data_IF_143415131947
#
_entry.id   IF_143415131947
#
_cell.length_a   1.000
_cell.length_b   1.000
_cell.length_c   1.000
_cell.angle_alpha   90.00
_cell.angle_beta   90.00
_cell.angle_gamma   90.00
#
_symmetry.space_group_name_H-M   'P 1'
#
loop_
_entity.id
_entity.type
_entity.pdbx_description
1 polymer ?
#
# COMPACT_ATOMS: atom_id res chain seq x y z
N UNK A 1 6.25 -1.39 -17.91
CA UNK A 1 6.39 -0.99 -16.32
C UNK A 1 6.87 0.60 -16.63
N UNK A 2 6.41 1.35 -15.77
CA UNK A 2 6.15 2.56 -15.46
C UNK A 2 7.83 2.68 -15.05
N UNK A 3 8.39 4.00 -15.48
CA UNK A 3 10.03 4.11 -15.28
C UNK A 3 9.85 4.77 -13.38
N UNK A 4 9.06 5.33 -12.99
CA UNK A 4 9.04 5.50 -11.67
C UNK A 4 8.62 4.19 -10.97
N UNK A 5 8.21 3.34 -11.27
CA UNK A 5 8.04 2.11 -10.53
C UNK A 5 9.06 0.82 -10.71
N UNK A 6 9.41 1.70 -11.83
CA UNK A 6 10.89 0.37 -11.85
C UNK A 6 12.60 1.53 -10.67
N UNK A 7 12.51 2.83 -10.87
CA UNK A 7 13.38 3.27 -10.01
C UNK A 7 12.68 3.42 -8.38
N UNK A 8 11.83 3.20 -7.93
CA UNK A 8 11.13 2.64 -6.61
C UNK A 8 11.60 1.02 -6.28
N UNK A 9 11.45 0.18 -7.28
CA UNK A 9 11.56 -1.41 -7.22
C UNK A 9 13.35 -1.88 -7.04
N UNK A 10 14.54 -0.77 -7.74
CA UNK A 10 15.54 -0.91 -7.65
C UNK A 10 16.40 -0.02 -6.37
N UNK A 11 15.49 0.33 -5.40
CA UNK A 11 16.10 1.19 -4.12
C UNK A 11 15.58 0.17 -3.35
N UNK A 12 14.11 -0.83 -3.40
CA UNK A 12 13.77 -1.18 -1.52
C UNK A 12 13.82 -2.44 -1.91
N UNK A 13 14.42 -3.37 -0.96
CA UNK A 13 14.61 -4.63 -0.86
C UNK A 13 13.40 -5.54 -1.39
N UNK A 14 14.06 -5.93 -2.06
CA UNK A 14 12.53 -7.22 -2.46
C UNK A 14 11.95 -7.87 -1.47
N UNK A 15 10.52 -7.81 -0.98
CA UNK A 15 9.71 -8.23 -0.14
C UNK A 15 9.67 -9.76 0.43
N UNK A 16 10.10 -9.91 1.25
CA UNK A 16 10.13 -11.05 2.25
C UNK A 16 8.88 -11.98 2.03
N UNK A 17 7.69 -11.58 1.55
CA UNK A 17 6.44 -11.97 1.75
C UNK A 17 5.56 -11.20 1.53
N UNK A 18 4.17 -11.75 1.96
CA UNK A 18 3.19 -10.49 1.93
C UNK A 18 3.00 -10.70 4.08
N UNK A 19 2.28 -9.81 4.22
CA UNK A 19 1.51 -10.20 5.64
C UNK A 19 0.59 -11.04 5.49
N UNK A 20 0.19 -11.59 7.05
CA UNK A 20 -1.03 -12.37 6.77
C UNK A 20 -2.30 -11.84 6.86
N UNK A 21 -3.37 -12.59 6.73
CA UNK A 21 -4.93 -12.06 6.60
C UNK A 21 -4.99 -11.25 7.98
N UNK A 22 -4.80 -11.57 9.24
CA UNK A 22 -5.28 -11.02 10.10
C UNK A 22 -4.01 -9.58 10.07
N UNK A 23 -2.73 -9.72 10.44
CA UNK A 23 -2.21 -8.78 9.83
C UNK A 23 -2.95 -7.49 8.56
N UNK A 24 -2.96 -7.94 7.46
CA UNK A 24 -3.52 -7.53 7.01
C UNK A 24 -4.73 -6.23 7.21
N UNK A 25 -5.88 -7.07 8.09
CA UNK A 25 -7.04 -6.60 8.21
C UNK A 25 -6.37 -5.58 9.22
N UNK A 26 -5.41 -5.81 10.00
CA UNK A 26 -4.58 -5.00 11.34
C UNK A 26 -4.87 -3.36 10.66
N UNK A 27 -3.51 -3.65 9.21
CA UNK A 27 -3.06 -2.78 8.80
C UNK A 27 -3.89 -1.81 8.14
N UNK A 28 -5.38 -1.94 7.32
CA UNK A 28 -6.25 -1.60 6.51
C UNK A 28 -7.26 -1.02 7.46
N UNK A 29 -7.14 -1.54 9.02
CA UNK A 29 -7.74 -0.86 10.01
C UNK A 29 -7.13 0.31 10.91
N UNK A 30 -5.84 -0.04 10.61
CA UNK A 30 -5.18 1.19 11.37
C UNK A 30 -4.70 2.22 9.75
N UNK A 31 -4.93 1.96 9.12
CA UNK A 31 -5.18 3.03 7.86
C UNK A 31 -6.37 3.98 7.73
N UNK A 32 -7.26 3.09 7.81
CA UNK A 32 -8.65 3.89 8.13
C UNK A 32 -8.63 4.39 8.81
N UNK A 33 -7.98 4.35 9.68
CA UNK A 33 -7.95 4.89 11.42
C UNK A 33 -7.23 6.61 11.11
N UNK A 34 -6.05 6.47 10.53
CA UNK A 34 -4.44 7.51 10.04
C UNK A 34 -3.99 6.49 9.53
N UNK A 35 -3.84 7.54 8.09
CA UNK A 35 -3.40 7.01 6.84
C UNK A 35 -1.92 7.39 6.64
N UNK A 36 -1.25 8.45 7.92
CA UNK A 36 -0.18 9.05 8.21
C UNK A 36 0.37 8.36 8.96
N UNK A 37 0.38 7.81 9.78
CA UNK A 37 0.85 6.69 10.60
C UNK A 37 -0.01 5.39 11.26
N UNK A 38 0.76 4.96 10.23
CA UNK A 38 -0.02 3.08 9.80
C UNK A 38 1.15 2.15 10.91
N UNK A 39 0.75 1.83 12.08
CA UNK A 39 1.99 1.00 12.45
C UNK A 39 2.10 -0.81 12.14
N UNK A 40 2.96 -0.76 11.93
CA UNK A 40 3.19 -2.30 10.98
C UNK A 40 3.16 -3.08 12.47
N UNK A 41 2.03 -4.46 11.91
CA UNK A 41 1.85 -4.97 13.91
C UNK A 41 2.77 -6.14 13.81
N UNK A 42 3.67 -6.09 13.07
CA UNK A 42 5.37 -7.15 14.08
C UNK A 42 6.11 -6.06 14.16
N UNK A 43 6.34 -4.98 13.51
CA UNK A 43 7.38 -3.99 14.21
C UNK A 43 7.16 -2.99 14.76
N UNK A 44 5.57 -2.62 14.87
CA UNK A 44 5.38 -0.81 15.55
C UNK A 44 5.23 -0.21 14.81
N UNK A 45 4.84 1.32 15.50
CA UNK A 45 5.07 2.73 14.52
C UNK A 45 6.40 2.80 13.77
N UNK A 46 6.18 3.62 13.02
CA UNK A 46 7.39 4.59 12.22
C UNK A 46 8.03 3.61 11.29
N UNK A 47 7.33 2.37 11.32
CA UNK A 47 8.29 1.36 10.12
C UNK A 47 7.59 1.40 9.22
N UNK A 48 6.20 1.74 8.61
CA UNK A 48 5.74 1.88 7.34
C UNK A 48 5.74 2.87 6.52
N UNK A 49 5.65 2.93 5.42
CA UNK A 49 6.23 3.98 4.14
C UNK A 49 4.65 3.84 3.34
N UNK A 50 3.87 4.84 2.58
CA UNK A 50 2.96 4.24 1.70
C UNK A 50 3.64 5.08 0.22
N UNK A 51 4.22 3.47 -0.54
CA UNK A 51 4.78 3.88 -1.65
C UNK A 51 4.51 4.35 -2.99
N UNK A 52 2.87 4.03 -2.91
CA UNK A 52 1.91 4.89 -4.45
C UNK A 52 0.63 4.68 -4.07
N UNK A 53 0.06 5.47 -4.60
CA UNK A 53 -1.16 5.33 -4.90
C UNK A 53 -1.87 4.58 -5.61
N UNK A 54 -2.09 3.94 -5.68
CA UNK A 54 -2.76 2.96 -7.26
C UNK A 54 -4.42 2.94 -7.95
N UNK A 55 -4.42 3.60 -9.01
CA UNK A 55 -5.61 2.94 -9.43
C UNK A 55 -6.48 1.38 -9.43
N UNK A 56 -7.50 1.16 -8.71
CA UNK A 56 -8.49 0.42 -8.95
C UNK A 56 -8.48 -0.38 -10.03
N UNK A 57 -9.15 0.51 -11.00
CA UNK A 57 -9.15 -0.11 -12.50
C UNK A 57 -7.95 -0.32 -13.44
N UNK A 58 -7.56 -1.13 -13.74
CA UNK A 58 -6.39 -1.72 -15.04
C UNK A 58 -6.80 -1.89 -16.06
N UNK A 59 -5.64 -1.26 -16.80
CA UNK A 59 -5.80 -1.03 -17.99
C UNK A 59 -5.80 -2.14 -18.94
N UNK A 60 -6.10 -2.06 -20.49
CA UNK A 60 -6.64 -3.07 -20.89
C UNK A 60 -4.85 -4.15 -21.46
N UNK A 61 -4.27 -3.35 -21.18
CA UNK A 61 -2.65 -4.42 -21.05
C UNK A 61 -2.28 -4.88 -19.61
N UNK A 62 -3.07 -4.98 -18.57
CA UNK A 62 -3.44 -5.76 -17.19
C UNK A 62 -2.18 -4.64 -16.37
N UNK A 63 -2.00 -3.52 -16.45
CA UNK A 63 -1.43 -2.34 -15.83
C UNK A 63 -2.47 -1.73 -14.93
N UNK A 64 -2.20 -1.25 -13.23
CA UNK A 64 -2.75 -0.62 -12.71
C UNK A 64 -1.79 1.18 -13.16
N UNK A 65 -2.63 2.14 -13.12
CA UNK A 65 -1.75 3.32 -13.13
C UNK A 65 -1.28 4.10 -11.47
N UNK A 66 -0.54 4.78 -11.43
CA UNK A 66 -0.63 5.37 -10.37
C UNK A 66 -1.39 7.10 -10.14
N UNK A 67 -1.72 7.20 -9.22
CA UNK A 67 -2.72 8.35 -9.13
C UNK A 67 -2.22 8.77 -7.39
N UNK A 68 -3.57 9.66 -7.70
CA UNK A 68 -3.18 11.01 -6.19
C UNK A 68 -4.11 9.94 -5.10
N UNK A 69 -4.17 10.36 -3.82
CA UNK A 69 -5.42 9.70 -2.69
C UNK A 69 -6.48 10.59 -3.12
N UNK A 70 -6.93 10.22 -4.61
CA UNK A 70 -8.43 11.18 -3.86
C UNK A 70 -9.29 10.39 -4.81
N UNK A 71 -10.62 10.53 -4.39
CA UNK A 71 -11.66 9.11 -4.78
C UNK A 71 -11.06 7.91 -4.47
N UNK A 72 -11.34 6.86 -5.01
CA UNK A 72 -11.15 5.22 -4.94
C UNK A 72 -10.02 5.19 -5.62
N UNK A 73 -8.86 4.28 -4.67
CA UNK A 73 -7.32 3.89 -5.13
C UNK A 73 -6.94 2.78 -4.27
N UNK A 74 -5.73 2.56 -4.63
CA UNK A 74 -5.29 1.07 -3.77
C UNK A 74 -4.03 2.14 -2.86
N UNK A 75 -3.68 1.31 -1.76
CA UNK A 75 -2.00 2.48 -0.69
C UNK A 75 -1.64 0.86 -1.13
N UNK A 76 -0.08 1.66 -1.42
CA UNK A 76 1.02 0.34 -1.29
C UNK A 76 1.50 0.54 -0.29
N UNK A 77 1.51 0.00 0.80
CA UNK A 77 2.33 0.27 2.09
C UNK A 77 3.52 -0.95 2.03
N UNK A 78 4.40 -0.79 2.60
CA UNK A 78 5.90 -1.05 2.44
C UNK A 78 6.56 -1.15 4.32
N UNK A 79 7.06 -2.12 4.74
CA UNK A 79 7.41 -1.58 6.50
C UNK A 79 9.06 -2.08 6.18
N UNK A 80 10.00 -1.06 6.65
CA UNK A 80 11.47 -1.11 5.93
C UNK A 80 12.11 -2.20 7.19
N UNK A 81 11.22 -2.70 8.26
CA UNK A 81 11.73 -3.50 9.05
C UNK A 81 11.96 -5.14 8.33
N UNK A 82 10.66 -5.35 8.49
CA UNK A 82 10.55 -6.76 8.34
C UNK A 82 10.14 -6.93 6.62
N UNK A 83 10.77 -5.66 6.05
CA UNK A 83 10.53 -5.93 4.43
C UNK A 83 9.43 -6.76 4.06
N UNK A 84 8.25 -6.47 4.55
CA UNK A 84 6.42 -6.89 4.07
C UNK A 84 5.99 -5.95 3.19
N UNK A 85 4.94 -6.20 2.01
CA UNK A 85 4.31 -5.50 1.62
C UNK A 85 2.82 -5.71 1.28
N UNK A 86 2.01 -4.93 1.69
CA UNK A 86 0.81 -5.14 1.44
C UNK A 86 -0.26 -3.73 0.27
N UNK A 87 -0.89 -4.39 -0.31
CA UNK A 87 -1.78 -3.30 -1.01
C UNK A 87 -3.35 -3.03 -0.49
N UNK A 88 -3.73 -2.26 0.21
CA UNK A 88 -4.76 -1.37 0.69
C UNK A 88 -5.56 -0.74 -0.26
N UNK A 89 -7.40 -1.73 -0.90
CA UNK A 89 -7.84 -1.05 -1.51
C UNK A 89 -8.65 0.33 -0.18
N UNK A 90 -8.53 1.44 -0.83
CA UNK A 90 -9.04 2.52 0.14
C UNK A 90 -10.22 3.29 -1.14
N UNK A 91 -11.12 3.29 -0.95
CA UNK A 91 -12.57 3.56 -1.11
C UNK A 91 -12.53 4.70 0.08
N UNK A 92 -13.37 6.27 -0.29
CA UNK A 92 -13.68 7.45 0.26
C UNK A 92 -15.20 6.54 0.12
N UNK A 93 -15.59 6.40 1.25
CA UNK A 93 -17.11 5.35 1.29
C UNK A 93 -18.13 6.71 0.89
N UNK A 94 -18.84 6.47 -0.25
CA UNK A 94 -19.85 7.13 -0.37
C UNK A 94 -20.88 6.53 0.54
N UNK A 95 -21.58 7.57 1.54
CA UNK A 95 -22.65 7.41 1.67
C UNK A 95 -23.77 7.04 0.79
N UNK A 96 -24.70 5.76 1.31
CA UNK A 96 -25.32 5.32 0.62
C UNK A 96 -26.17 5.81 1.94
#
# INVERSE_FOLDING_TARGET
MNRIAKELAEALPQPKGPFTDAEALELLMAYRKDPSNVPCPLCGPDNIEVLAFIEPEIDPNGFASVTHPEGEYAAALYCHKCYRAVGILAGTGREV
#
